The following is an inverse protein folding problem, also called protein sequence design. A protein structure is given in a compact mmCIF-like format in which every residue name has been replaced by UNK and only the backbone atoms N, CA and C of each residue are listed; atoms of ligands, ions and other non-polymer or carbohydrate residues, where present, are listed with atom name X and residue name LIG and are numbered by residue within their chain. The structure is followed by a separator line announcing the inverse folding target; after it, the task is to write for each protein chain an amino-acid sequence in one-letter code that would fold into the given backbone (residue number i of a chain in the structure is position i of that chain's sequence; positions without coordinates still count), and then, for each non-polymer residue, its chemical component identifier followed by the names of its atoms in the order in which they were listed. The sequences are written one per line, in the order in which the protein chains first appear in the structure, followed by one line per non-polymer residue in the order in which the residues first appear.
data_IF_298510854861
#
_entry.id   IF_298510854861
#
_cell.length_a   1.000
_cell.length_b   1.000
_cell.length_c   1.000
_cell.angle_alpha   90.00
_cell.angle_beta   90.00
_cell.angle_gamma   90.00
#
_symmetry.space_group_name_H-M   'P 1'
#
loop_
_entity.id
_entity.type
_entity.pdbx_description
1 polymer ?
#
# COMPACT_ATOMS: atom_id res chain seq x y z
N UNK A 1 18.79 57.59 -19.57
CA UNK A 1 17.97 56.75 -19.89
C UNK A 1 17.45 56.04 -18.91
N UNK A 2 16.19 55.74 -18.31
CA UNK A 2 15.76 55.65 -17.55
C UNK A 2 15.19 53.76 -17.96
N UNK A 3 16.07 52.92 -17.42
CA UNK A 3 14.79 51.42 -17.63
C UNK A 3 14.04 51.84 -16.69
N UNK A 4 12.71 51.48 -17.21
CA UNK A 4 11.33 51.16 -16.55
C UNK A 4 11.31 49.44 -15.80
N UNK A 5 11.69 49.32 -14.79
CA UNK A 5 11.49 48.09 -14.46
C UNK A 5 10.17 48.15 -14.09
N UNK A 6 9.54 46.69 -14.96
CA UNK A 6 8.23 46.57 -15.08
C UNK A 6 8.29 45.74 -13.79
N UNK A 7 6.97 45.54 -12.61
CA UNK A 7 7.01 45.17 -11.06
C UNK A 7 7.08 43.60 -12.30
N UNK A 8 7.52 42.58 -11.37
CA UNK A 8 7.87 40.81 -11.98
C UNK A 8 6.34 41.02 -10.87
N UNK A 9 5.58 40.98 -10.09
CA UNK A 9 4.46 41.09 -9.30
C UNK A 9 3.32 40.84 -10.25
N UNK A 10 3.65 41.54 -11.60
CA UNK A 10 2.00 42.07 -12.52
C UNK A 10 2.26 40.87 -13.74
N UNK A 11 3.82 40.21 -13.66
CA UNK A 11 4.05 38.71 -14.73
C UNK A 11 3.12 37.58 -13.66
N UNK A 12 3.44 37.71 -12.53
CA UNK A 12 3.13 36.58 -11.37
C UNK A 12 1.29 36.54 -11.85
N UNK A 13 0.79 37.90 -11.55
CA UNK A 13 -0.89 37.62 -11.49
C UNK A 13 -1.15 37.15 -13.00
N UNK A 14 -0.75 37.39 -14.08
CA UNK A 14 -1.59 37.13 -15.18
C UNK A 14 -1.21 35.44 -15.10
N UNK A 15 0.37 34.95 -14.31
CA UNK A 15 0.08 33.38 -14.32
C UNK A 15 -1.00 32.54 -13.64
N UNK A 16 -0.93 33.00 -12.28
CA UNK A 16 -1.47 32.33 -11.43
C UNK A 16 -3.44 33.04 -11.88
N UNK A 17 -4.20 33.88 -12.42
CA UNK A 17 -4.86 33.74 -13.37
C UNK A 17 -5.47 33.17 -14.57
N UNK A 18 -4.23 32.17 -14.82
CA UNK A 18 -4.85 31.60 -16.19
C UNK A 18 -5.60 30.55 -15.92
N UNK A 19 -6.74 30.17 -16.31
CA UNK A 19 -7.77 29.12 -16.44
C UNK A 19 -7.22 28.11 -16.60
N UNK A 20 -5.64 27.58 -17.47
CA UNK A 20 -5.46 26.55 -17.82
C UNK A 20 -4.80 26.11 -16.63
N UNK A 21 -4.87 26.88 -15.47
CA UNK A 21 -3.32 26.35 -14.45
C UNK A 21 -4.58 25.95 -13.38
N UNK A 22 -5.59 26.45 -13.09
CA UNK A 22 -6.54 26.10 -12.29
C UNK A 22 -7.21 24.93 -13.05
N UNK A 23 -7.39 24.67 -14.13
CA UNK A 23 -7.89 22.87 -15.15
C UNK A 23 -6.69 22.30 -14.41
N UNK A 24 -5.27 22.04 -14.89
CA UNK A 24 -4.31 21.95 -14.28
C UNK A 24 -4.10 21.02 -12.77
N UNK A 25 -4.31 22.02 -12.12
CA UNK A 25 -5.02 22.26 -10.80
C UNK A 25 -6.13 21.28 -10.20
N UNK A 26 -6.86 21.12 -11.35
CA UNK A 26 -7.96 20.44 -10.54
C UNK A 26 -8.48 18.93 -11.28
N UNK A 27 -7.41 18.69 -12.06
CA UNK A 27 -7.17 17.48 -12.97
C UNK A 27 -6.35 16.72 -11.85
N UNK A 28 -5.22 17.36 -11.40
CA UNK A 28 -4.37 17.08 -10.32
C UNK A 28 -4.90 16.55 -9.17
N UNK A 29 -5.38 17.02 -8.37
CA UNK A 29 -6.44 17.11 -7.24
C UNK A 29 -7.65 15.67 -7.89
N UNK A 30 -7.78 15.42 -9.15
CA UNK A 30 -9.29 14.65 -8.95
C UNK A 30 -7.91 13.31 -9.40
N UNK A 31 -6.91 13.58 -10.20
CA UNK A 31 -5.96 12.12 -10.15
C UNK A 31 -5.35 11.62 -9.05
N UNK A 32 -5.20 12.37 -7.62
CA UNK A 32 -4.58 11.94 -6.56
C UNK A 32 -5.73 11.39 -5.71
N UNK A 33 -7.07 11.98 -6.08
CA UNK A 33 -8.25 11.18 -5.47
C UNK A 33 -8.21 9.79 -5.82
N UNK A 34 -8.36 9.72 -7.07
CA UNK A 34 -8.08 8.55 -7.29
C UNK A 34 -7.47 7.43 -7.07
N UNK A 35 -5.87 8.00 -6.87
CA UNK A 35 -4.89 7.41 -6.09
C UNK A 35 -5.20 6.60 -4.49
N UNK A 36 -5.67 7.97 -3.78
CA UNK A 36 -5.92 8.04 -2.36
C UNK A 36 -6.93 6.82 -2.39
N UNK A 37 -8.27 6.67 -3.19
CA UNK A 37 -9.35 5.69 -3.07
C UNK A 37 -8.68 4.30 -3.81
N UNK A 38 -7.88 3.91 -4.70
CA UNK A 38 -7.07 2.84 -4.54
C UNK A 38 -6.46 2.54 -3.52
N UNK A 39 -6.00 3.46 -2.90
CA UNK A 39 -5.04 2.63 -1.49
C UNK A 39 -5.91 2.54 -0.23
N UNK A 40 -7.43 2.88 -0.46
CA UNK A 40 -7.89 2.70 0.40
C UNK A 40 -8.59 1.42 0.31
N UNK A 41 -8.82 1.27 -0.87
CA UNK A 41 -9.79 -0.02 -1.34
C UNK A 41 -8.31 -1.33 -1.40
N UNK A 42 -7.14 -1.38 -1.66
CA UNK A 42 -5.75 -2.34 -1.47
C UNK A 42 -6.24 -2.51 0.50
N UNK A 43 -5.78 -1.51 1.47
CA UNK A 43 -5.99 -1.70 2.64
C UNK A 43 -7.40 -2.19 3.10
N UNK A 44 -8.93 -2.27 2.67
CA UNK A 44 -9.98 -2.48 2.63
C UNK A 44 -9.88 -4.08 2.09
N UNK A 45 -8.86 -4.75 1.28
CA UNK A 45 -9.36 -5.61 0.67
C UNK A 45 -7.80 -6.61 1.61
N UNK A 46 -7.22 -5.79 1.93
CA UNK A 46 -6.33 -6.75 3.09
C UNK A 46 -6.96 -6.86 4.34
N UNK A 47 -7.87 -6.39 4.71
CA UNK A 47 -8.18 -6.22 6.13
C UNK A 47 -9.19 -7.19 6.11
N UNK A 48 -10.25 -7.42 4.74
CA UNK A 48 -11.00 -8.25 4.54
C UNK A 48 -10.51 -9.78 3.91
N UNK A 49 -9.03 -10.12 3.87
CA UNK A 49 -8.64 -10.55 3.56
C UNK A 49 -7.80 -11.38 4.52
N UNK A 50 -7.02 -10.79 5.89
CA UNK A 50 -6.73 -10.82 7.55
C UNK A 50 -8.56 -11.52 8.29
N UNK A 51 -9.27 -10.91 8.05
CA UNK A 51 -10.12 -11.18 8.91
C UNK A 51 -10.89 -12.50 8.07
N UNK A 52 -10.67 -12.94 6.89
CA UNK A 52 -11.07 -14.71 6.10
C UNK A 52 -10.04 -15.22 6.66
N UNK A 53 -8.39 -14.88 6.34
CA UNK A 53 -7.99 -16.16 6.89
C UNK A 53 -7.26 -16.39 8.30
N UNK A 54 -7.76 -15.76 9.11
CA UNK A 54 -7.67 -16.03 10.72
C UNK A 54 -6.37 -15.55 11.07
N UNK A 55 -6.07 -16.26 12.02
CA UNK A 55 -4.83 -16.05 12.47
C UNK A 55 -4.03 -17.35 12.56
N UNK A 56 -2.75 -17.68 12.56
CA UNK A 56 -2.13 -18.74 12.56
C UNK A 56 -1.93 -19.33 13.37
N UNK A 57 -1.72 -20.87 13.41
CA UNK A 57 -1.34 -21.31 14.74
C UNK A 57 -0.43 -21.02 15.97
N UNK A 58 -0.21 -20.63 16.87
CA UNK A 58 0.40 -20.58 17.99
C UNK A 58 1.60 -21.35 18.04
N UNK A 59 2.93 -20.81 18.03
CA UNK A 59 4.28 -21.23 17.90
C UNK A 59 5.32 -20.94 18.55
N UNK A 60 5.76 -21.96 19.72
CA UNK A 60 7.23 -21.48 20.01
C UNK A 60 8.49 -20.57 19.39
N UNK A 61 9.03 -19.41 19.75
CA UNK A 61 9.86 -18.82 18.56
C UNK A 61 11.07 -19.57 17.96
N UNK A 62 11.50 -20.44 18.77
CA UNK A 62 12.45 -21.72 18.31
C UNK A 62 12.03 -22.30 17.25
N UNK A 63 11.20 -22.72 17.29
CA UNK A 63 10.34 -23.87 16.05
C UNK A 63 9.55 -22.76 15.02
N UNK A 64 9.64 -21.63 15.32
CA UNK A 64 9.10 -20.78 14.27
C UNK A 64 9.88 -20.80 12.45
N UNK A 65 8.83 -21.24 11.58
CA UNK A 65 9.63 -21.35 10.08
C UNK A 65 8.48 -20.76 9.34
N UNK A 66 9.44 -19.18 8.85
CA UNK A 66 8.49 -18.25 8.09
C UNK A 66 7.31 -18.86 6.95
N UNK A 67 7.56 -19.61 6.20
CA UNK A 67 6.77 -20.31 5.11
C UNK A 67 5.93 -21.25 5.76
N UNK A 68 5.94 -21.46 6.48
CA UNK A 68 4.59 -22.64 7.34
C UNK A 68 4.18 -22.01 8.64
N UNK A 69 4.43 -21.13 9.31
CA UNK A 69 4.00 -20.31 10.38
C UNK A 69 3.54 -19.26 10.18
N UNK A 70 3.47 -18.60 9.30
CA UNK A 70 2.75 -17.16 9.04
C UNK A 70 1.26 -17.72 7.48
N UNK A 71 0.66 -16.68 7.76
CA UNK A 71 -0.07 -16.84 6.55
C UNK A 71 0.04 -15.91 5.68
N UNK A 72 -0.98 -16.22 4.56
CA UNK A 72 -0.94 -15.28 3.00
C UNK A 72 -1.42 -14.04 3.76
N UNK A 73 -0.95 -13.29 4.56
CA UNK A 73 -0.61 -12.04 4.94
C UNK A 73 0.23 -11.30 5.57
N UNK A 74 1.25 -12.22 6.06
CA UNK A 74 2.23 -12.18 6.83
C UNK A 74 2.46 -11.83 8.00
N UNK A 75 1.29 -12.12 8.48
CA UNK A 75 1.22 -12.41 10.10
C UNK A 75 1.18 -13.46 10.64
N UNK A 76 1.84 -13.48 12.06
CA UNK A 76 2.56 -14.48 12.57
C UNK A 76 1.73 -14.68 13.78
N UNK A 77 2.10 -15.90 14.47
CA UNK A 77 2.03 -16.02 16.41
C UNK A 77 2.96 -16.78 16.61
N UNK A 78 3.28 -16.04 17.54
CA UNK A 78 4.69 -16.65 18.46
C UNK A 78 4.65 -16.57 19.75
N UNK A 79 4.89 -17.63 20.78
CA UNK A 79 5.20 -17.33 21.90
C UNK A 79 6.79 -17.26 22.37
N UNK A 80 7.30 -15.95 22.94
CA UNK A 80 8.86 -15.99 23.50
C UNK A 80 9.41 -15.10 24.87
N UNK A 81 9.82 -14.94 24.63
CA UNK A 81 10.65 -14.42 26.09
C UNK A 81 10.64 -13.24 25.33
N UNK A 82 10.77 -11.84 26.11
CA UNK A 82 11.07 -10.62 25.57
C UNK A 82 12.30 -9.73 26.71
N UNK A 83 12.95 -9.46 26.25
CA UNK A 83 14.25 -8.18 27.25
C UNK A 83 14.61 -7.20 27.05
N UNK A 84 13.26 -6.98 27.66
CA UNK A 84 12.38 -5.33 27.94
C UNK A 84 13.71 -4.15 28.46
N UNK A 85 14.31 -5.16 29.59
CA UNK A 85 15.85 -4.14 30.33
C UNK A 85 16.58 -4.02 29.40
N UNK A 86 16.65 -4.66 27.92
CA UNK A 86 17.83 -3.98 27.39
C UNK A 86 16.99 -3.97 25.92
N UNK A 87 15.98 -3.36 26.02
CA UNK A 87 15.16 -2.23 24.61
C UNK A 87 16.29 -1.30 24.37
N UNK A 88 16.25 -0.84 22.89
CA UNK A 88 16.42 0.28 22.50
C UNK A 88 15.74 1.40 21.82
N UNK A 89 15.74 2.36 21.18
CA UNK A 89 15.41 3.20 20.21
C UNK A 89 16.50 3.46 18.67
N UNK A 90 15.76 3.58 17.78
CA UNK A 90 16.14 3.77 16.32
C UNK A 90 15.60 4.96 15.40
N UNK A 91 16.11 5.85 15.33
CA UNK A 91 15.66 6.30 14.22
C UNK A 91 15.75 6.05 13.17
N UNK A 92 14.32 5.81 12.16
CA UNK A 92 14.53 5.13 11.02
C UNK A 92 13.35 6.28 10.16
N UNK A 93 14.18 6.28 9.12
CA UNK A 93 14.03 7.28 7.76
C UNK A 93 14.75 8.50 7.38
N UNK A 94 14.64 9.51 6.71
CA UNK A 94 15.76 10.20 6.06
C UNK A 94 14.68 11.11 6.96
N UNK A 95 15.74 12.37 7.33
CA UNK A 95 15.25 13.73 7.71
C UNK A 95 14.24 14.11 8.46
N UNK A 96 13.10 14.11 7.53
CA UNK A 96 11.80 15.05 7.02
C UNK A 96 10.48 13.75 7.47
N UNK A 97 11.10 12.59 7.37
CA UNK A 97 9.78 11.34 7.74
C UNK A 97 10.95 10.39 9.09
N UNK A 98 11.67 11.31 9.22
CA UNK A 98 12.18 10.19 10.53
C UNK A 98 11.57 9.95 11.75
N UNK A 99 11.50 8.37 12.11
CA UNK A 99 10.40 7.95 13.12
C UNK A 99 11.48 7.43 13.97
N UNK A 100 11.01 7.33 15.66
CA UNK A 100 11.26 6.87 16.42
C UNK A 100 11.04 5.74 16.75
N UNK A 101 11.81 4.54 16.38
CA UNK A 101 11.19 3.21 16.65
C UNK A 101 11.88 2.44 17.69
N UNK A 102 10.99 2.00 18.79
CA UNK A 102 11.71 0.95 19.79
C UNK A 102 11.74 -0.03 18.76
N UNK A 103 12.80 -0.69 19.88
CA UNK A 103 12.97 -2.33 19.25
C UNK A 103 13.34 -2.71 20.95
N UNK A 104 12.91 -4.07 20.85
CA UNK A 104 12.77 -5.13 21.80
C UNK A 104 13.29 -6.36 21.83
N UNK A 105 14.71 -6.75 22.22
CA UNK A 105 15.46 -8.08 21.46
C UNK A 105 14.34 -9.63 22.45
N UNK A 106 13.84 -10.45 21.57
CA UNK A 106 13.06 -11.45 21.60
C UNK A 106 14.25 -12.96 21.86
N UNK A 107 13.46 -13.55 22.48
CA UNK A 107 14.56 -14.71 23.06
C UNK A 107 13.30 -16.15 22.85
N UNK A 108 14.46 -17.17 22.77
CA UNK A 108 14.11 -18.75 23.00
C UNK A 108 12.93 -18.45 24.17
N UNK A 109 11.53 -18.99 23.98
CA UNK A 109 11.05 -19.84 25.49
C UNK A 109 12.37 -20.66 26.36
N UNK A 110 12.61 -20.58 27.56
CA UNK A 110 13.36 -21.08 27.86
C UNK A 110 12.67 -22.64 29.21
N UNK A 111 14.07 -22.90 29.70
CA UNK A 111 13.00 -24.01 30.63
C UNK A 111 12.78 -24.11 31.57
N UNK A 112 12.58 -22.32 32.08
CA UNK A 112 11.97 -21.70 33.39
C UNK A 112 10.61 -21.65 33.10
N UNK A 113 10.53 -20.88 31.29
CA UNK A 113 9.12 -20.55 30.96
C UNK A 113 7.97 -22.16 30.89
N UNK A 114 8.85 -23.61 30.69
CA UNK A 114 8.10 -24.39 30.56
C UNK A 114 6.55 -24.89 31.28
N UNK A 115 6.99 -25.00 32.63
CA UNK A 115 5.88 -24.86 33.17
C UNK A 115 4.46 -24.34 32.96
N UNK A 116 5.09 -22.73 32.68
CA UNK A 116 3.44 -22.29 32.36
C UNK A 116 3.08 -22.51 31.15
N UNK A 117 4.10 -23.12 30.54
CA UNK A 117 3.41 -23.36 28.46
C UNK A 117 2.64 -24.53 29.16
N UNK A 118 2.92 -25.43 30.02
CA UNK A 118 2.61 -26.84 30.40
C UNK A 118 0.80 -26.42 30.97
N UNK A 119 0.75 -25.88 32.13
CA UNK A 119 -0.20 -25.34 33.07
C UNK A 119 -1.47 -24.60 31.48
N UNK A 120 -0.96 -23.86 30.57
CA UNK A 120 -2.01 -23.61 29.70
C UNK A 120 -2.21 -24.42 29.07
N UNK A 121 -1.21 -25.47 28.45
CA UNK A 121 -1.89 -26.68 27.63
C UNK A 121 -3.10 -27.49 28.82
N UNK A 122 -2.54 -27.72 29.96
CA UNK A 122 -3.82 -28.56 30.85
C UNK A 122 -5.11 -27.65 30.68
N UNK A 123 -5.10 -26.61 30.96
CA UNK A 123 -6.37 -26.03 30.62
C UNK A 123 -6.93 -25.81 29.82
N UNK A 124 -6.44 -25.38 28.92
CA UNK A 124 -7.04 -25.58 27.43
C UNK A 124 -7.60 -26.83 27.20
N UNK A 125 -6.63 -28.14 27.25
CA UNK A 125 -7.18 -29.09 26.64
C UNK A 125 -8.22 -29.97 27.90
N UNK A 126 -8.61 -29.37 28.76
CA UNK A 126 -9.03 -29.61 30.49
C UNK A 126 -9.10 -31.09 30.88
N UNK A 127 -7.49 -31.81 30.53
CA UNK A 127 -7.53 -32.88 30.96
C UNK A 127 -6.49 -32.36 32.40
N UNK A 128 -6.17 -33.71 33.76
CA UNK A 128 -5.39 -33.45 34.45
C UNK A 128 -4.17 -33.68 33.81
N UNK A 129 -3.39 -32.91 34.59
CA UNK A 129 -1.49 -33.09 33.94
C UNK A 129 -1.00 -34.18 33.96
N UNK A 130 -1.10 -34.94 32.81
CA UNK A 130 -0.17 -36.85 33.17
C UNK A 130 1.36 -36.12 33.43
N UNK A 131 1.96 -37.23 34.50
CA UNK A 131 3.69 -36.72 34.43
C UNK A 131 4.02 -37.39 33.37
N UNK A 132 4.76 -37.04 32.57
CA UNK A 132 5.54 -37.19 31.41
C UNK A 132 6.05 -38.53 31.61
N UNK A 133 5.96 -39.40 30.56
CA UNK A 133 6.97 -40.73 30.62
C UNK A 133 8.49 -40.84 30.50
N UNK A 134 8.86 -41.35 31.50
CA UNK A 134 10.32 -41.47 31.89
C UNK A 134 10.99 -41.40 30.61
N UNK A 135 10.57 -42.38 29.99
CA UNK A 135 10.94 -42.88 28.48
C UNK A 135 11.52 -41.44 27.25
N UNK A 136 10.58 -40.06 27.89
CA UNK A 136 11.07 -39.21 26.65
C UNK A 136 11.58 -37.89 27.23
N UNK A 137 12.48 -38.83 28.34
CA UNK A 137 13.37 -37.64 29.35
C UNK A 137 15.05 -37.46 28.69
N UNK A 138 15.69 -38.44 27.79
CA UNK A 138 16.68 -38.21 27.05
C UNK A 138 16.46 -37.43 26.25
N UNK A 139 15.60 -37.23 25.50
CA UNK A 139 15.26 -36.70 24.23
C UNK A 139 14.82 -35.29 24.63
N UNK A 140 14.48 -34.68 26.19
CA UNK A 140 13.96 -33.32 26.57
C UNK A 140 15.59 -32.92 26.72
N UNK A 141 16.49 -33.95 27.42
CA UNK A 141 17.40 -33.52 27.95
C UNK A 141 18.29 -33.01 26.79
N UNK A 142 18.59 -33.58 25.94
CA UNK A 142 19.20 -33.11 24.24
C UNK A 142 18.55 -31.58 23.78
N UNK A 143 17.25 -31.62 24.17
CA UNK A 143 16.48 -30.50 23.15
C UNK A 143 17.09 -29.75 24.32
N UNK A 144 16.66 -29.37 25.47
CA UNK A 144 16.90 -28.56 26.74
C UNK A 144 18.85 -27.96 26.41
N UNK A 145 19.80 -28.82 25.82
CA UNK A 145 20.71 -28.61 25.58
C UNK A 145 21.22 -27.29 24.75
N UNK A 146 20.39 -27.83 23.21
CA UNK A 146 20.34 -26.99 21.85
C UNK A 146 19.52 -25.80 22.59
N UNK A 147 18.50 -25.65 23.42
CA UNK A 147 17.41 -24.66 24.00
C UNK A 147 18.33 -23.88 24.48
N UNK A 148 19.12 -24.20 25.34
CA UNK A 148 20.48 -23.20 26.20
C UNK A 148 21.51 -22.50 25.59
N UNK A 149 21.72 -23.37 24.12
CA UNK A 149 22.84 -22.04 23.17
C UNK A 149 21.78 -21.52 22.75
N UNK A 150 20.46 -21.50 22.27
CA UNK A 150 19.76 -20.38 22.08
C UNK A 150 18.95 -19.16 23.06
N UNK A 151 19.27 -19.22 24.28
CA UNK A 151 18.58 -18.89 25.18
C UNK A 151 19.55 -17.77 25.12
N UNK A 152 20.82 -17.68 24.79
CA UNK A 152 21.63 -16.75 25.17
C UNK A 152 21.82 -15.75 24.27
N UNK A 153 21.14 -16.12 22.94
CA UNK A 153 20.95 -15.03 21.67
C UNK A 153 19.60 -14.56 21.39
N UNK A 154 19.36 -13.24 21.07
CA UNK A 154 18.48 -12.69 20.60
C UNK A 154 17.83 -13.43 19.17
N UNK A 155 16.98 -14.03 18.95
CA UNK A 155 16.43 -14.89 17.89
C UNK A 155 15.69 -13.85 17.12
N UNK A 156 14.56 -12.88 17.66
CA UNK A 156 14.22 -12.08 16.75
C UNK A 156 14.26 -10.31 17.62
N UNK A 157 13.60 -9.33 17.40
CA UNK A 157 13.47 -7.95 17.50
C UNK A 157 12.10 -7.45 17.34
N UNK A 158 11.09 -6.98 18.36
CA UNK A 158 10.12 -6.66 17.83
C UNK A 158 9.99 -5.09 17.63
N UNK A 159 9.98 -4.57 16.47
CA UNK A 159 10.01 -2.99 15.87
C UNK A 159 8.44 -2.41 16.70
N UNK A 160 8.74 -1.62 17.31
CA UNK A 160 7.48 -0.67 17.65
C UNK A 160 7.41 0.38 17.23
N UNK A 161 6.32 1.19 16.48
CA UNK A 161 6.76 2.86 16.58
C UNK A 161 6.13 3.70 17.94
N UNK A 162 7.38 4.00 18.24
CA UNK A 162 6.93 5.05 19.55
C UNK A 162 6.40 6.43 18.89
N UNK A 163 5.22 6.50 19.71
CA UNK A 163 4.17 7.87 19.32
C UNK A 163 5.16 9.00 20.59
N UNK A 164 5.86 9.22 20.03
CA UNK A 164 6.57 10.47 21.03
C UNK A 164 7.95 10.01 22.44
N UNK A 165 7.43 10.83 23.42
CA UNK A 165 9.08 10.50 24.37
C UNK A 165 8.81 9.54 25.05
N UNK A 166 7.99 7.86 24.47
CA UNK A 166 8.09 6.99 25.09
C UNK A 166 9.37 6.43 25.72
N UNK A 167 9.82 6.50 27.41
CA UNK A 167 11.48 6.23 26.89
C UNK A 167 11.41 5.10 28.39
N UNK A 168 9.84 4.25 28.31
CA UNK A 168 9.50 3.07 28.79
C UNK A 168 8.79 2.46 28.08
N UNK A 169 9.80 0.89 27.15
CA UNK A 169 8.61 0.13 26.70
C UNK A 169 7.72 -1.09 28.14
N UNK A 170 6.46 -0.98 27.82
CA UNK A 170 6.11 -1.99 28.47
C UNK A 170 5.47 -2.93 27.79
N UNK A 171 5.33 -3.84 28.27
CA UNK A 171 4.70 -5.37 27.80
C UNK A 171 3.20 -4.59 26.83
N UNK A 172 2.72 -4.45 27.68
CA UNK A 172 0.96 -3.46 27.93
C UNK A 172 0.96 -2.86 26.62
N UNK A 173 1.47 -1.73 26.87
CA UNK A 173 2.09 -0.57 25.32
C UNK A 173 2.21 -0.90 24.30
N UNK A 174 3.00 -2.33 24.04
CA UNK A 174 2.75 -3.07 22.62
C UNK A 174 2.01 -3.79 22.43
N UNK A 175 0.80 -4.10 23.59
CA UNK A 175 -0.14 -4.86 23.05
C UNK A 175 0.09 -6.23 23.27
N UNK A 176 1.34 -6.76 23.85
CA UNK A 176 2.01 -8.06 23.99
C UNK A 176 1.30 -8.54 25.42
N UNK A 177 0.27 -9.48 25.26
CA UNK A 177 0.08 -10.12 26.43
C UNK A 177 0.89 -11.34 27.20
N UNK A 178 1.36 -10.92 28.67
CA UNK A 178 2.36 -11.44 29.76
C UNK A 178 1.18 -12.71 29.73
N UNK A 179 2.24 -13.85 29.52
CA UNK A 179 1.76 -15.26 30.08
C UNK A 179 2.25 -15.44 31.56
N UNK A 180 3.54 -15.41 31.45
CA UNK A 180 4.32 -15.63 33.00
C UNK A 180 5.75 -14.87 32.51
N UNK A 181 6.85 -15.69 33.57
CA UNK A 181 7.78 -14.76 33.61
C UNK A 181 8.79 -15.93 32.90
N UNK A 182 10.06 -15.61 32.31
CA UNK A 182 11.18 -16.22 31.95
C UNK A 182 12.49 -16.10 32.46
N UNK A 183 13.86 -16.32 31.91
CA UNK A 183 15.06 -16.41 31.86
C UNK A 183 15.52 -14.65 31.75
N UNK A 184 14.83 -14.43 30.31
CA UNK A 184 15.19 -13.03 30.00
C UNK A 184 14.19 -11.60 30.27
N UNK A 185 13.03 -12.29 30.77
CA UNK A 185 11.82 -11.33 30.97
C UNK A 185 10.73 -12.09 30.76
N UNK A 186 9.63 -11.47 30.56
CA UNK A 186 8.40 -12.46 30.35
C UNK A 186 7.80 -12.63 29.69
N UNK A 187 7.40 -14.24 29.45
CA UNK A 187 6.76 -14.74 28.84
C UNK A 187 5.64 -14.01 27.85
N UNK A 188 5.52 -13.64 26.47
CA UNK A 188 4.64 -13.19 25.95
C UNK A 188 3.84 -13.72 24.86
N UNK A 189 2.71 -13.50 24.27
CA UNK A 189 2.83 -14.29 22.90
C UNK A 189 2.38 -12.63 22.18
N UNK A 190 3.35 -12.74 21.03
CA UNK A 190 3.50 -11.92 19.96
C UNK A 190 2.51 -12.25 18.77
N UNK A 191 1.33 -11.50 18.59
CA UNK A 191 1.24 -11.41 17.44
C UNK A 191 1.23 -9.68 16.43
N UNK A 192 1.49 -10.32 14.95
CA UNK A 192 2.21 -9.30 14.32
C UNK A 192 2.30 -9.44 12.81
N UNK A 193 3.16 -8.71 12.41
CA UNK A 193 3.38 -9.17 11.03
C UNK A 193 4.97 -9.17 11.19
N UNK A 194 5.59 -9.96 10.51
CA UNK A 194 6.91 -10.45 10.14
C UNK A 194 7.63 -8.78 8.81
N UNK A 195 8.64 -8.36 9.33
CA UNK A 195 9.00 -7.09 8.73
C UNK A 195 10.34 -7.60 7.73
N UNK A 196 10.28 -7.15 6.03
CA UNK A 196 10.88 -7.82 5.61
C UNK A 196 11.95 -6.82 5.38
N UNK A 197 13.37 -7.00 5.46
CA UNK A 197 14.36 -5.89 5.06
C UNK A 197 15.76 -5.26 5.60
N UNK A 198 17.00 -6.22 4.50
CA UNK A 198 17.91 -6.30 4.85
C UNK A 198 18.32 -4.97 5.40
N UNK A 199 17.56 -3.46 4.97
CA UNK A 199 18.65 -1.97 5.80
C UNK A 199 17.84 -1.79 6.72
N UNK A 200 16.56 -2.31 7.47
CA UNK A 200 16.18 -2.26 8.60
C UNK A 200 16.44 -3.12 9.55
N UNK A 201 16.82 -4.28 9.13
CA UNK A 201 17.44 -5.67 9.92
C UNK A 201 19.07 -5.05 10.37
N UNK A 202 19.52 -4.19 9.55
CA UNK A 202 20.95 -3.83 9.34
C UNK A 202 21.16 -2.75 10.34
N UNK A 203 19.65 -1.93 10.79
CA UNK A 203 20.17 -0.68 11.51
C UNK A 203 19.94 -1.46 12.77
N UNK A 204 18.80 -2.19 12.88
CA UNK A 204 18.30 -2.51 13.96
C UNK A 204 19.83 -4.12 15.28
N UNK A 205 20.58 -4.65 14.24
CA UNK A 205 21.44 -5.21 14.28
C UNK A 205 22.34 -4.41 15.55
N UNK A 206 23.04 -3.34 14.51
CA UNK A 206 24.17 -2.23 14.78
C UNK A 206 23.59 -1.55 16.16
N UNK A 207 22.40 -1.38 16.42
CA UNK A 207 21.94 -0.63 17.72
C UNK A 207 21.62 -1.53 18.43
N UNK A 208 21.18 -2.94 18.39
CA UNK A 208 21.53 -3.74 19.72
C UNK A 208 22.78 -4.06 19.61
N UNK A 209 24.00 -4.57 18.87
CA UNK A 209 24.94 -4.47 18.94
C UNK A 209 25.96 -3.28 19.72
N UNK A 210 25.46 -2.48 19.79
CA UNK A 210 25.97 -0.82 20.78
C UNK A 210 25.38 -0.84 22.35
N UNK A 211 24.43 -2.26 22.39
CA UNK A 211 24.17 -2.40 23.74
C UNK A 211 23.96 -3.69 24.55
N UNK A 212 25.36 -4.12 23.64
CA UNK A 212 26.10 -5.41 24.16
C UNK A 212 25.00 -6.31 23.72
N UNK A 213 24.32 -6.60 22.71
CA UNK A 213 23.59 -7.43 22.48
C UNK A 213 23.69 -7.72 20.78
N UNK A 214 24.62 -9.43 20.38
CA UNK A 214 24.37 -9.55 18.90
C UNK A 214 23.06 -10.66 18.83
N UNK A 215 22.32 -10.24 17.67
CA UNK A 215 21.46 -11.01 16.63
C UNK A 215 21.91 -11.80 15.85
N UNK A 216 21.21 -12.94 15.90
CA UNK A 216 21.51 -14.14 14.75
C UNK A 216 21.41 -13.46 13.16
N UNK A 217 22.06 -14.16 12.30
CA UNK A 217 21.63 -13.54 11.20
C UNK A 217 20.42 -14.38 10.68
N UNK A 218 19.33 -13.42 9.80
CA UNK A 218 17.92 -14.19 9.64
C UNK A 218 17.26 -14.08 10.97
N UNK A 219 17.49 -13.44 11.70
CA UNK A 219 16.49 -13.17 13.22
C UNK A 219 15.27 -12.42 12.52
N UNK A 220 14.22 -12.82 13.26
CA UNK A 220 13.01 -12.24 13.11
C UNK A 220 12.59 -11.23 13.59
N UNK A 221 12.32 -10.38 12.81
CA UNK A 221 11.79 -8.84 12.43
C UNK A 221 10.45 -8.81 12.92
N UNK A 222 9.47 -8.38 14.06
CA UNK A 222 8.29 -8.35 13.93
C UNK A 222 7.70 -6.77 14.51
N UNK A 223 6.07 -6.79 13.32
CA UNK A 223 5.62 -5.47 13.94
C UNK A 223 4.58 -6.34 14.90
N UNK A 224 4.20 -5.71 16.52
CA UNK A 224 3.16 -6.25 17.04
C UNK A 224 1.83 -5.31 16.70
N UNK A 225 1.46 -5.94 17.18
CA UNK A 225 -0.58 -5.35 17.32
C UNK A 225 -0.43 -4.88 18.31
N UNK A 226 -0.53 -3.52 18.22
CA UNK A 226 -0.74 -3.00 19.50
C UNK A 226 -1.87 -2.49 20.35
N UNK A 227 -3.24 -3.17 19.77
CA UNK A 227 -4.69 -3.22 19.84
C UNK A 227 -5.14 -4.35 19.26
N UNK A 228 -6.67 -4.88 19.29
CA UNK A 228 -7.09 -6.40 18.98
C UNK A 228 -6.99 -6.14 17.24
N UNK A 229 -6.27 -6.76 16.49
CA UNK A 229 -6.69 -7.00 14.71
C UNK A 229 -7.23 -5.72 14.05
N UNK A 230 -8.69 -5.93 14.85
CA UNK A 230 -9.92 -5.10 13.92
C UNK A 230 -9.23 -3.84 13.98
N UNK A 231 -8.77 -3.27 15.50
CA UNK A 231 -8.12 -2.00 15.33
C UNK A 231 -7.06 -1.43 14.50
N UNK A 232 -6.26 -2.25 14.12
CA UNK A 232 -4.85 -1.62 13.11
C UNK A 232 -5.50 -2.23 12.20
N UNK A 233 -6.20 -3.07 11.67
CA UNK A 233 -6.66 -3.20 10.23
C UNK A 233 -7.67 -2.16 10.07
N UNK A 234 -7.93 -1.38 11.35
CA UNK A 234 -9.17 -0.41 11.09
C UNK A 234 -8.73 0.48 9.99
N UNK A 235 -8.81 0.43 8.51
CA UNK A 235 -8.71 1.18 7.30
C UNK A 235 -8.96 2.76 7.82
N UNK A 236 -7.56 3.40 7.97
CA UNK A 236 -7.82 4.93 7.99
C UNK A 236 -8.55 5.72 6.52
N UNK A 237 -9.53 5.78 7.76
CA UNK A 237 -10.67 6.22 6.74
C UNK A 237 -10.62 7.96 6.24
N UNK A 238 -9.59 7.53 4.94
CA UNK A 238 -9.30 8.71 3.78
C UNK A 238 -10.56 9.07 2.89
N UNK A 239 -11.52 8.59 2.98
CA UNK A 239 -12.77 9.12 2.54
C UNK A 239 -13.07 10.58 2.91
N UNK A 240 -12.92 11.26 3.99
CA UNK A 240 -12.67 12.60 3.77
C UNK A 240 -11.77 13.78 3.64
N UNK A 241 -10.39 13.13 3.25
CA UNK A 241 -9.53 13.33 2.36
C UNK A 241 -9.81 13.27 0.94
N UNK A 242 -10.30 11.70 0.14
CA UNK A 242 -10.78 11.85 -0.63
C UNK A 242 -11.59 13.07 -1.39
N UNK A 243 -12.83 13.19 -0.65
CA UNK A 243 -14.18 13.78 -0.93
C UNK A 243 -13.70 15.46 -0.85
N UNK A 244 -12.68 15.62 -0.21
CA UNK A 244 -12.27 16.67 0.17
C UNK A 244 -11.20 17.26 -1.29
N UNK A 245 -10.54 16.72 -1.77
CA UNK A 245 -9.63 16.54 -3.09
C UNK A 245 -10.95 16.33 -4.00
N UNK A 246 -12.09 15.91 -4.33
CA UNK A 246 -13.03 15.84 -5.50
C UNK A 246 -13.34 17.38 -5.35
N UNK A 247 -14.24 17.86 -4.25
CA UNK A 247 -14.52 19.10 -4.06
C UNK A 247 -13.83 20.34 -4.56
N UNK A 248 -12.61 20.22 -3.89
CA UNK A 248 -11.46 20.84 -4.36
C UNK A 248 -11.35 20.80 -5.92
N UNK A 249 -10.97 19.64 -6.58
CA UNK A 249 -11.50 19.58 -8.51
C UNK A 249 -12.46 20.07 -8.70
N UNK A 250 -13.74 20.09 -8.32
CA UNK A 250 -14.69 20.90 -8.83
C UNK A 250 -15.17 22.38 -8.69
N UNK A 251 -14.55 22.66 -7.49
CA UNK A 251 -14.28 24.45 -7.28
C UNK A 251 -13.31 24.88 -7.82
N UNK A 252 -11.72 24.49 -8.35
CA UNK A 252 -11.20 24.40 -9.50
C UNK A 252 -11.39 24.97 -11.05
N UNK A 253 -12.16 23.53 -11.33
CA UNK A 253 -12.47 23.54 -12.61
C UNK A 253 -13.88 24.35 -12.78
N UNK A 254 -14.55 24.81 -11.76
CA UNK A 254 -15.68 25.83 -11.93
C UNK A 254 -15.32 27.36 -12.00
N UNK A 255 -13.59 27.70 -11.65
CA UNK A 255 -13.18 28.81 -11.19
C UNK A 255 -12.43 29.40 -12.90
N UNK A 256 -12.19 28.45 -13.37
CA UNK A 256 -11.62 27.65 -14.92
C UNK A 256 -12.53 27.79 -15.48
N UNK A 257 -13.88 27.68 -15.64
CA UNK A 257 -15.26 28.05 -16.41
C UNK A 257 -15.71 29.23 -16.61
N UNK A 258 -15.84 29.91 -15.07
CA UNK A 258 -15.97 31.18 -14.89
C UNK A 258 -14.86 32.26 -15.65
N UNK A 259 -13.88 32.02 -15.22
CA UNK A 259 -12.77 32.87 -15.95
C UNK A 259 -12.61 32.85 -17.45
N UNK A 260 -13.66 32.02 -17.97
CA UNK A 260 -13.24 31.40 -19.43
C UNK A 260 -14.72 32.97 -19.81
N UNK A 261 -15.77 32.62 -19.09
CA UNK A 261 -17.14 33.37 -19.68
C UNK A 261 -17.02 35.13 -19.63
N UNK A 262 -16.24 36.20 -19.04
CA UNK A 262 -16.12 36.93 -19.40
C UNK A 262 -15.34 37.35 -20.31
N UNK A 263 -14.45 36.91 -21.26
CA UNK A 263 -13.85 36.69 -22.15
C UNK A 263 -14.68 36.33 -23.57
N UNK A 264 -14.90 35.57 -23.50
CA UNK A 264 -15.89 35.29 -24.68
C UNK A 264 -17.16 36.27 -25.23
N UNK A 265 -17.91 36.91 -23.48
CA UNK A 265 -18.37 38.12 -23.90
C UNK A 265 -17.74 39.51 -24.53
N UNK A 266 -16.78 39.04 -24.57
CA UNK A 266 -16.28 40.20 -24.94
C UNK A 266 -15.25 40.60 -26.44
N UNK A 267 -15.31 38.69 -26.80
CA UNK A 267 -15.13 38.70 -28.00
C UNK A 267 -16.21 38.80 -29.15
N UNK A 268 -17.10 38.67 -28.37
CA UNK A 268 -18.87 38.42 -28.60
C UNK A 268 -19.06 39.91 -28.78
N UNK A 269 -18.65 40.48 -28.96
CA UNK A 269 -19.03 42.25 -29.04
C UNK A 269 -19.60 42.50 -30.41
N UNK A 270 -20.96 43.01 -30.99
CA UNK A 270 -21.06 43.22 -32.68
C UNK A 270 -20.25 44.25 -32.68
N UNK A 271 -19.53 43.89 -33.90
CA UNK A 271 -18.39 44.93 -34.55
C UNK A 271 -19.29 45.71 -34.71
N UNK A 272 -19.71 47.24 -34.23
CA UNK A 272 -20.07 48.16 -34.63
C UNK A 272 -19.85 48.16 -36.34
N UNK A 273 -20.29 47.92 -37.48
CA UNK A 273 -19.61 48.51 -38.77
C UNK A 273 -20.22 49.91 -38.98
N UNK A 274 -18.99 50.63 -38.76
CA UNK A 274 -18.95 51.94 -39.41
C UNK A 274 -19.49 51.54 -41.08
N UNK A 275 -20.22 52.27 -41.32
CA UNK A 275 -20.73 52.43 -42.88
C UNK A 275 -19.89 53.44 -43.16
N UNK A 276 -19.07 53.21 -44.06
CA UNK A 276 -18.50 53.76 -45.28
C UNK A 276 -18.88 53.36 -46.64
N UNK A 277 -19.68 54.03 -46.80
CA UNK A 277 -20.24 53.87 -48.54
C UNK A 277 -18.72 53.82 -49.83
N UNK A 278 -18.66 53.16 -50.41
CA UNK A 278 -17.64 52.48 -51.35
C UNK A 278 -18.63 51.71 -52.84
N UNK A 279 -18.20 52.25 -53.56
CA UNK A 279 -19.34 51.62 -54.47
C UNK A 279 -19.12 50.39 -55.28
N UNK A 280 -20.13 49.41 -56.03
CA UNK A 280 -20.12 48.29 -56.41
C UNK A 280 -18.60 48.05 -57.85
N UNK A 281 -18.34 46.85 -57.29
CA UNK A 281 -18.24 46.25 -59.22
C UNK A 281 -17.34 45.13 -58.63
N UNK A 282 -17.72 43.98 -58.73
CA UNK A 282 -17.83 42.54 -59.73
C UNK A 282 -17.95 41.31 -58.78
N UNK A 283 -19.04 40.90 -59.51
CA UNK A 283 -19.31 39.42 -59.26
C UNK A 283 -18.39 38.73 -59.62
N UNK A 284 -18.25 37.63 -58.20
CA UNK A 284 -17.72 35.63 -58.54
C UNK A 284 -18.13 35.00 -57.98
N UNK A 285 -18.63 33.85 -58.11
CA UNK A 285 -19.32 32.98 -57.94
C UNK A 285 -19.48 32.83 -56.36
N UNK A 286 -20.69 32.63 -55.75
CA UNK A 286 -20.97 31.85 -54.29
C UNK A 286 -21.03 30.60 -54.41
N UNK A 287 -20.18 29.32 -54.23
CA UNK A 287 -20.39 27.81 -53.78
C UNK A 287 -20.98 28.17 -52.94
N UNK A 288 -21.99 28.54 -52.64
CA UNK A 288 -23.06 28.28 -51.36
C UNK A 288 -23.36 26.64 -51.27
N UNK A 289 -22.38 25.94 -51.31
CA UNK A 289 -23.18 24.60 -51.20
C UNK A 289 -24.76 24.49 -49.54
N UNK A 290 -25.54 24.32 -49.74
CA UNK A 290 -26.79 24.55 -49.12
C UNK A 290 -26.28 23.24 -47.95
N UNK A 291 -26.09 23.95 -46.83
CA UNK A 291 -26.14 22.75 -45.78
C UNK A 291 -27.38 21.81 -45.81
N UNK A 292 -26.59 20.45 -45.96
CA UNK A 292 -27.82 19.28 -45.75
C UNK A 292 -28.75 19.28 -44.67
N UNK A 293 -29.94 19.29 -44.59
CA UNK A 293 -31.05 19.41 -43.92
C UNK A 293 -30.98 17.72 -43.49
N UNK A 294 -31.52 17.91 -41.71
CA UNK A 294 -31.48 16.61 -41.12
C UNK A 294 -31.95 15.75 -41.46
N UNK A 295 -33.09 16.05 -42.42
CA UNK A 295 -33.57 14.80 -42.90
C UNK A 295 -32.65 13.90 -44.02
N UNK A 296 -31.73 14.42 -44.70
CA UNK A 296 -30.55 13.74 -45.52
C UNK A 296 -29.45 12.99 -44.70
N UNK A 297 -29.41 13.51 -43.62
CA UNK A 297 -28.28 12.84 -42.57
C UNK A 297 -28.54 11.57 -42.26
N UNK A 298 -30.13 11.91 -42.07
CA UNK A 298 -30.63 10.63 -41.34
C UNK A 298 -30.70 8.87 -42.49
N UNK A 299 -31.33 9.89 -44.02
CA UNK A 299 -31.18 8.91 -45.07
C UNK A 299 -29.81 7.90 -45.44
N UNK A 300 -28.67 9.21 -44.86
CA UNK A 300 -27.55 8.34 -45.33
C UNK A 300 -26.52 7.75 -44.78
N UNK A 301 -27.36 7.88 -43.19
CA UNK A 301 -26.82 7.09 -41.55
C UNK A 301 -27.95 5.40 -42.29
N UNK A 302 -29.24 5.55 -42.35
CA UNK A 302 -29.64 4.61 -42.91
C UNK A 302 -29.48 3.55 -43.65
N UNK A 303 -28.92 4.23 -44.77
CA UNK A 303 -27.80 3.55 -46.18
C UNK A 303 -26.79 3.20 -46.00
N UNK A 304 -26.12 3.61 -44.70
CA UNK A 304 -24.88 3.26 -44.63
C UNK A 304 -24.71 1.84 -43.03
N UNK A 305 -25.88 1.92 -42.75
CA UNK A 305 -26.74 0.65 -41.91
C UNK A 305 -26.74 -0.42 -42.97
N UNK A 306 -27.28 -0.12 -44.01
CA UNK A 306 -27.63 -0.94 -44.88
C UNK A 306 -26.51 -1.48 -45.83
N UNK A 307 -25.57 -1.07 -45.88
CA UNK A 307 -24.72 -1.55 -47.10
C UNK A 307 -23.17 -1.83 -46.41
N UNK A 308 -23.35 -2.71 -44.66
CA UNK A 308 -22.32 -3.07 -44.22
C UNK A 308 -22.68 -4.45 -43.77
N UNK A 309 -22.55 -5.39 -44.66
CA UNK A 309 -22.91 -6.79 -44.62
C UNK A 309 -21.08 -7.90 -44.84
N UNK A 310 -20.97 -6.83 -46.12
CA UNK A 310 -19.65 -8.02 -46.48
C UNK A 310 -18.20 -7.88 -45.81
N UNK A 311 -17.99 -6.37 -45.34
CA UNK A 311 -16.53 -6.34 -44.45
C UNK A 311 -16.48 -7.15 -43.18
N UNK A 312 -17.16 -7.51 -42.79
CA UNK A 312 -17.24 -8.58 -41.57
C UNK A 312 -16.71 -10.16 -41.97
N UNK A 313 -17.28 -10.53 -43.04
CA UNK A 313 -16.82 -12.22 -43.91
C UNK A 313 -15.48 -11.81 -43.86
N UNK A 314 -14.75 -10.65 -44.22
CA UNK A 314 -13.01 -10.83 -44.79
C UNK A 314 -12.22 -10.49 -43.44
N UNK A 315 -12.97 -10.18 -42.41
CA UNK A 315 -11.60 -10.24 -41.27
C UNK A 315 -11.76 -11.65 -40.10
N UNK A 316 -13.01 -12.47 -40.47
CA UNK A 316 -13.04 -13.54 -39.86
C UNK A 316 -11.85 -14.68 -40.54
N UNK A 317 -12.33 -14.47 -41.79
CA UNK A 317 -11.32 -15.27 -42.83
C UNK A 317 -9.55 -15.36 -42.51
N UNK A 318 -8.81 -14.20 -42.54
CA UNK A 318 -8.01 -13.73 -42.22
C UNK A 318 -8.00 -14.02 -40.65
N UNK A 319 -8.67 -13.78 -39.43
CA UNK A 319 -8.16 -14.42 -38.23
C UNK A 319 -8.15 -16.06 -38.04
N UNK A 320 -9.09 -16.76 -38.90
CA UNK A 320 -8.87 -17.75 -38.78
C UNK A 320 -7.20 -18.53 -40.03
N UNK A 321 -6.62 -17.70 -40.55
CA UNK A 321 -5.28 -18.40 -41.44
C UNK A 321 -4.37 -18.08 -40.63
N UNK A 322 -4.46 -17.07 -39.45
CA UNK A 322 -3.10 -16.60 -38.72
C UNK A 322 -3.09 -17.21 -37.53
N UNK A 323 -4.62 -18.10 -37.04
CA UNK A 323 -5.00 -19.05 -35.98
C UNK A 323 -4.21 -20.56 -36.53
N UNK A 324 -4.44 -21.10 -37.54
CA UNK A 324 -4.21 -21.93 -38.40
C UNK A 324 -2.38 -22.47 -38.35
N UNK A 325 -1.83 -20.96 -38.89
CA UNK A 325 -0.15 -20.97 -38.69
C UNK A 325 0.86 -21.14 -37.56
N UNK A 326 -0.29 -20.69 -36.67
CA UNK A 326 0.60 -20.47 -34.95
C UNK A 326 0.07 -21.99 -34.70
N UNK A 327 -0.75 -22.78 -34.89
CA UNK A 327 -0.43 -24.35 -34.57
C UNK A 327 0.27 -25.54 -35.50
N UNK A 328 1.53 -24.71 -36.19
CA UNK A 328 2.21 -25.49 -37.12
C UNK A 328 3.27 -25.47 -36.26
N UNK A 329 3.36 -23.98 -35.93
CA UNK A 329 4.88 -24.03 -35.20
C UNK A 329 4.97 -24.35 -33.70
N UNK A 330 3.93 -25.16 -33.29
CA UNK A 330 4.29 -25.58 -31.61
C UNK A 330 4.30 -27.12 -31.90
N UNK A 331 4.41 -27.91 -33.28
CA UNK A 331 4.76 -29.56 -33.47
C UNK A 331 6.07 -29.60 -32.67
N UNK A 332 6.31 -30.04 -31.22
CA UNK A 332 7.41 -30.94 -31.17
C UNK A 332 8.45 -31.59 -31.94
N UNK A 333 9.38 -31.35 -32.56
CA UNK A 333 10.72 -31.41 -33.16
C UNK A 333 10.79 -33.45 -32.14
N UNK A 334 10.10 -34.18 -33.14
CA UNK A 334 10.66 -35.44 -32.45
C UNK A 334 12.35 -36.02 -32.40
N UNK A 335 13.21 -36.27 -31.70
CA UNK A 335 14.15 -36.88 -31.44
C UNK A 335 14.47 -37.56 -32.68
N UNK A 336 15.43 -37.76 -33.38
CA UNK A 336 16.43 -38.25 -34.43
C UNK A 336 17.84 -38.13 -33.50
N UNK A 337 17.77 -39.63 -32.90
CA UNK A 337 18.84 -40.18 -32.69
C UNK A 337 20.52 -39.26 -32.57
#
# INVERSE_FOLDING_TARGET
MSRTRIPLISRLSHIIFSPRVWLAAGVFCFGSSIVVGYHQDQMAANSVLAQKVGLPEEVLLQDFIPDVHTNMVDELQVLAEIGMSKATRINVGSDENAKWVGLVPIYAVSTVSEPFLAQRAAVASGKPRRPMPRANAPLLAKSAIATRMLERQALGVIMADLNGDATLLRPADLGLPVLGSGLHGPLVRIVGVELEGATLFDSAAVAMERQGMGIIPGALMVSPYSDPRATELAIRDLAPLRQALIWAAILLVGIALIARVPLAQLIHRPRKESVEEVPSVHSFPAIFQPIRTQAEIAREQEQAQKAEPSTRRKLSRIAGQVADSAADALRPVKNQQ
#
